data_IF_282404470065
#
_entry.id   IF_282404470065
#
_cell.length_a   1.000
_cell.length_b   1.000
_cell.length_c   1.000
_cell.angle_alpha   90.00
_cell.angle_beta   90.00
_cell.angle_gamma   90.00
#
_symmetry.space_group_name_H-M   'P 1'
#
loop_
_entity.id
_entity.type
_entity.pdbx_description
1 polymer ?
#
# COMPACT_ATOMS: atom_id res chain seq x y z
N UNK A 1 -15.49 -0.77 36.59
CA UNK A 1 -15.39 -0.86 35.14
C UNK A 1 -14.41 -0.34 35.06
N UNK A 2 -13.51 -0.75 33.76
CA UNK A 2 -12.47 -0.58 33.48
C UNK A 2 -12.81 0.65 32.25
N UNK A 3 -12.58 1.68 32.11
CA UNK A 3 -12.84 3.35 31.17
C UNK A 3 -12.59 2.16 29.73
N UNK A 4 -11.64 1.25 29.61
CA UNK A 4 -11.43 0.82 27.98
C UNK A 4 -12.69 0.04 27.89
N UNK A 5 -13.72 -0.73 28.96
CA UNK A 5 -13.89 -2.06 28.45
C UNK A 5 -15.43 -0.63 28.19
N UNK A 6 -15.74 -0.14 28.73
CA UNK A 6 -17.06 1.15 28.89
C UNK A 6 -16.52 1.81 27.60
N UNK A 7 -15.60 2.90 26.98
CA UNK A 7 -15.43 2.83 25.87
C UNK A 7 -15.67 1.95 24.46
N UNK A 8 -15.00 0.97 24.95
CA UNK A 8 -15.49 -0.12 23.91
C UNK A 8 -16.87 -0.54 23.49
N UNK A 9 -17.79 -0.58 24.81
CA UNK A 9 -19.43 -1.05 24.80
C UNK A 9 -20.04 0.39 23.99
N UNK A 10 -19.83 1.25 24.32
CA UNK A 10 -20.07 2.51 23.62
C UNK A 10 -20.29 2.36 22.37
N UNK A 11 -18.68 2.69 21.82
CA UNK A 11 -18.70 2.76 20.47
C UNK A 11 -19.20 1.35 19.30
N UNK A 12 -18.53 1.00 20.03
CA UNK A 12 -19.56 -0.89 19.14
C UNK A 12 -21.05 -0.90 19.46
N UNK A 13 -21.59 0.17 20.81
CA UNK A 13 -23.52 0.10 20.78
C UNK A 13 -23.82 1.01 19.36
N UNK A 14 -22.89 2.23 19.26
CA UNK A 14 -23.35 2.91 17.89
C UNK A 14 -23.28 2.55 16.71
N UNK A 15 -22.10 1.99 16.46
CA UNK A 15 -21.65 0.93 15.52
C UNK A 15 -23.06 0.04 15.08
N UNK A 16 -23.37 -0.51 15.90
CA UNK A 16 -23.88 -1.86 15.59
C UNK A 16 -25.88 -1.14 15.70
N UNK A 17 -26.24 -0.01 16.08
CA UNK A 17 -26.99 0.73 15.87
C UNK A 17 -27.55 1.29 14.50
N UNK A 18 -25.88 1.94 13.87
CA UNK A 18 -25.97 2.63 12.74
C UNK A 18 -25.76 1.63 11.48
N UNK A 19 -25.69 0.78 11.88
CA UNK A 19 -24.66 -0.74 10.61
C UNK A 19 -26.21 -1.98 10.46
N UNK A 20 -26.87 -1.43 10.82
CA UNK A 20 -28.18 -2.73 10.86
C UNK A 20 -27.85 -3.89 10.02
N UNK A 21 -27.97 -3.28 8.42
CA UNK A 21 -27.66 -3.96 7.14
C UNK A 21 -26.31 -4.31 6.78
N UNK A 22 -25.67 -3.98 7.59
CA UNK A 22 -24.32 -4.64 7.05
C UNK A 22 -23.85 -5.77 7.60
N UNK A 23 -24.58 -5.98 9.44
CA UNK A 23 -24.86 -6.67 10.13
C UNK A 23 -25.44 -8.05 9.52
N UNK A 24 -26.68 -7.82 8.71
CA UNK A 24 -27.75 -8.87 8.18
C UNK A 24 -26.37 -9.17 6.99
N UNK A 25 -25.45 -8.01 5.87
CA UNK A 25 -24.84 -8.74 4.83
C UNK A 25 -23.45 -9.41 5.86
N UNK A 26 -22.95 -9.90 6.45
CA UNK A 26 -22.00 -10.22 7.22
C UNK A 26 -22.74 -11.68 7.61
N UNK A 27 -23.49 -11.68 8.46
CA UNK A 27 -24.37 -12.85 8.66
C UNK A 27 -24.81 -14.03 7.50
N UNK A 28 -24.94 -13.18 6.39
CA UNK A 28 -25.70 -14.09 4.90
C UNK A 28 -23.83 -14.51 4.32
N UNK A 29 -22.60 -13.42 4.51
CA UNK A 29 -21.31 -13.34 3.83
C UNK A 29 -20.56 -14.63 4.36
N UNK A 30 -20.40 -14.83 5.71
CA UNK A 30 -20.29 -15.41 6.48
C UNK A 30 -20.26 -17.13 6.11
N UNK A 31 -21.45 -17.80 5.51
CA UNK A 31 -22.53 -18.82 5.06
C UNK A 31 -21.49 -18.92 3.86
N UNK A 32 -20.87 -17.74 2.97
CA UNK A 32 -20.51 -18.00 2.05
C UNK A 32 -19.33 -18.15 1.81
N UNK A 33 -18.38 -17.39 2.88
CA UNK A 33 -16.90 -16.93 2.63
C UNK A 33 -16.24 -17.06 4.31
N UNK A 34 -15.09 -17.42 4.39
CA UNK A 34 -14.34 -17.37 5.78
C UNK A 34 -14.59 -16.31 5.80
N UNK A 35 -14.92 -15.52 7.60
CA UNK A 35 -14.61 -14.48 7.77
C UNK A 35 -15.92 -13.29 7.36
N UNK A 36 -16.68 -13.68 6.45
CA UNK A 36 -17.44 -13.08 5.64
C UNK A 36 -16.92 -12.05 4.38
N UNK A 37 -15.17 -12.05 4.21
CA UNK A 37 -14.65 -11.24 3.91
C UNK A 37 -14.13 -11.87 2.70
N UNK A 38 -13.23 -11.14 1.98
CA UNK A 38 -12.11 -12.10 0.49
C UNK A 38 -10.94 -11.71 1.37
N UNK A 39 -11.03 -11.29 2.26
CA UNK A 39 -8.93 -10.87 2.45
C UNK A 39 -9.40 -10.23 4.36
N UNK A 40 -8.10 -10.68 4.91
CA UNK A 40 -8.20 -10.68 6.45
C UNK A 40 -7.74 -9.15 7.07
N UNK A 41 -7.46 -8.56 5.95
CA UNK A 41 -7.33 -6.70 6.36
C UNK A 41 -8.67 -6.31 6.47
N UNK A 42 -9.42 -7.08 5.12
CA UNK A 42 -10.93 -6.46 5.26
C UNK A 42 -12.12 -6.61 6.43
N UNK A 43 -11.80 -7.14 7.58
CA UNK A 43 -12.26 -7.47 8.79
C UNK A 43 -12.20 -6.82 9.86
N UNK A 44 -12.69 -6.53 10.05
CA UNK A 44 -12.67 -5.89 12.04
C UNK A 44 -13.76 -6.02 12.75
N UNK A 45 -13.67 -5.83 14.00
CA UNK A 45 -14.97 -6.32 15.45
C UNK A 45 -15.58 -5.36 15.23
N UNK A 46 -17.05 -5.25 15.52
CA UNK A 46 -18.02 -6.51 15.37
C UNK A 46 -18.11 -7.14 13.68
N UNK A 47 -17.95 -6.65 13.24
CA UNK A 47 -18.01 -6.85 11.86
C UNK A 47 -18.24 -5.47 10.46
N UNK A 48 -17.58 -6.15 9.47
CA UNK A 48 -16.97 -5.50 8.54
C UNK A 48 -18.21 -4.37 7.96
N UNK A 49 -18.37 -3.12 7.13
CA UNK A 49 -19.23 -2.68 6.73
C UNK A 49 -19.27 -2.80 5.34
N UNK A 50 -20.58 -3.12 4.54
CA UNK A 50 -20.62 -3.82 3.25
C UNK A 50 -21.06 -2.78 2.11
N UNK A 51 -19.93 -2.40 1.16
CA UNK A 51 -20.66 -1.20 0.23
C UNK A 51 -21.36 -1.38 -0.46
N UNK A 52 -22.47 -0.71 -1.13
CA UNK A 52 -22.94 -0.72 -2.53
C UNK A 52 -22.33 0.41 -3.36
N UNK A 53 -21.65 1.34 -3.28
CA UNK A 53 -21.03 2.04 -4.40
C UNK A 53 -20.10 3.27 -3.59
N UNK A 54 -19.31 3.73 -4.76
CA UNK A 54 -18.09 4.80 -4.35
C UNK A 54 -18.42 5.95 -5.53
N UNK A 55 -18.15 7.46 -5.12
CA UNK A 55 -17.92 8.32 -5.43
C UNK A 55 -16.96 9.49 -5.35
N UNK A 56 -15.80 9.74 -6.13
CA UNK A 56 -14.71 10.83 -5.88
C UNK A 56 -14.51 9.64 -4.40
N UNK A 57 -14.35 10.85 -3.14
CA UNK A 57 -13.75 10.49 -2.24
C UNK A 57 -14.68 9.62 -0.97
N UNK A 58 -15.86 9.20 -1.76
CA UNK A 58 -17.12 9.00 -0.86
C UNK A 58 -17.22 7.02 -1.12
N UNK A 59 -18.05 6.64 -0.18
CA UNK A 59 -18.27 5.06 -0.07
C UNK A 59 -20.16 5.46 0.31
N UNK A 60 -20.41 4.45 -0.22
CA UNK A 60 -21.99 4.40 0.53
C UNK A 60 -22.52 2.83 0.82
N UNK A 61 -22.68 2.79 2.17
CA UNK A 61 -22.96 1.02 2.26
C UNK A 61 -24.27 1.11 2.17
N UNK A 62 -24.82 -0.62 3.06
CA UNK A 62 -25.86 -1.23 2.48
C UNK A 62 -27.14 -0.67 3.28
N UNK A 63 -26.47 0.43 4.22
CA UNK A 63 -27.54 1.13 5.05
C UNK A 63 -27.82 2.30 4.34
N UNK A 64 -27.46 3.15 3.83
CA UNK A 64 -27.52 3.96 2.77
C UNK A 64 -26.79 4.83 3.33
N UNK A 65 -25.88 5.13 4.32
CA UNK A 65 -24.92 5.77 5.51
C UNK A 65 -23.66 6.47 4.47
N UNK A 66 -23.59 7.12 4.12
CA UNK A 66 -22.17 7.73 3.20
C UNK A 66 -20.84 8.46 4.18
N UNK A 67 -19.87 7.37 3.71
CA UNK A 67 -18.35 7.92 4.28
C UNK A 67 -17.25 8.21 3.37
N UNK A 68 -16.67 9.06 4.39
CA UNK A 68 -15.52 9.72 3.34
C UNK A 68 -14.34 8.60 3.29
N UNK A 69 -13.67 8.27 2.32
CA UNK A 69 -13.48 7.01 2.61
C UNK A 69 -12.09 7.33 2.33
N UNK A 70 -10.99 7.50 2.95
CA UNK A 70 -9.52 7.20 3.21
C UNK A 70 -8.68 6.17 2.64
N UNK A 71 -10.04 5.08 3.31
CA UNK A 71 -8.78 3.34 2.96
C UNK A 71 -8.60 3.28 1.78
N UNK A 72 -9.10 3.51 0.71
CA UNK A 72 -9.55 3.75 -0.82
C UNK A 72 -9.02 2.13 -1.47
N UNK A 73 -9.41 0.74 -0.58
CA UNK A 73 -9.14 -0.20 -0.78
C UNK A 73 -7.33 -0.82 -0.32
N UNK A 74 -6.91 0.13 0.64
CA UNK A 74 -5.49 -0.16 0.52
C UNK A 74 -4.45 0.37 -0.23
N UNK A 75 -5.00 1.90 -0.98
CA UNK A 75 -4.02 2.51 -1.64
C UNK A 75 -4.55 2.41 -3.11
N UNK A 76 -4.91 2.11 -3.64
CA UNK A 76 -5.31 1.95 -5.20
C UNK A 76 -6.24 3.23 -6.04
N UNK A 77 -7.29 3.99 -5.34
CA UNK A 77 -7.60 5.11 -5.65
C UNK A 77 -7.32 6.14 -5.60
N UNK A 78 -6.09 6.45 -6.04
CA UNK A 78 -5.82 8.13 -5.65
C UNK A 78 -6.13 8.86 -6.80
N UNK A 79 -7.24 8.51 -7.35
CA UNK A 79 -7.88 9.31 -8.13
C UNK A 79 -9.28 9.66 -7.68
N UNK A 80 -9.49 8.85 -6.76
CA UNK A 80 -10.84 8.34 -6.53
C UNK A 80 -11.88 7.45 -6.89
N UNK A 81 -12.94 7.57 -6.19
CA UNK A 81 -13.64 6.07 -7.14
C UNK A 81 -14.21 6.69 -8.47
N UNK A 82 -14.38 6.18 -9.26
CA UNK A 82 -15.30 6.40 -10.73
C UNK A 82 -14.79 7.52 -11.32
N UNK A 83 -13.19 7.94 -11.27
CA UNK A 83 -13.04 9.14 -11.86
C UNK A 83 -13.34 8.94 -13.10
N UNK A 84 -13.19 10.21 -13.90
CA UNK A 84 -13.98 10.64 -15.59
C UNK A 84 -12.95 10.61 -16.58
N UNK A 85 -11.69 10.45 -16.32
CA UNK A 85 -10.78 10.03 -17.28
C UNK A 85 -11.01 8.65 -16.99
N UNK A 86 -10.94 7.79 -16.36
CA UNK A 86 -10.88 6.28 -15.92
C UNK A 86 -11.80 5.72 -16.57
N UNK A 87 -13.05 6.21 -16.28
CA UNK A 87 -14.06 5.47 -16.99
C UNK A 87 -14.77 5.86 -18.31
N UNK A 88 -14.09 7.09 -18.63
CA UNK A 88 -14.01 7.37 -20.43
C UNK A 88 -12.76 6.92 -21.10
N UNK A 89 -11.85 6.13 -20.29
CA UNK A 89 -11.09 5.03 -21.13
C UNK A 89 -11.38 3.52 -20.66
N UNK A 90 -12.08 3.11 -20.06
CA UNK A 90 -12.90 2.05 -19.53
C UNK A 90 -14.12 1.79 -20.79
N UNK A 91 -15.13 3.20 -21.04
CA UNK A 91 -16.14 2.74 -22.71
C UNK A 91 -15.74 2.45 -23.30
N UNK A 92 -14.25 2.91 -23.54
CA UNK A 92 -13.20 2.32 -25.19
C UNK A 92 -13.06 0.84 -25.29
N UNK A 93 -13.60 -0.08 -24.10
CA UNK A 93 -13.13 -1.30 -24.31
C UNK A 93 -14.19 -2.11 -24.97
N UNK A 94 -15.42 -1.16 -24.72
CA UNK A 94 -16.27 -1.80 -25.13
C UNK A 94 -16.38 -2.21 -26.55
N UNK A 95 -15.34 -1.36 -27.53
CA UNK A 95 -15.14 -1.50 -28.79
C UNK A 95 -13.71 -2.23 -29.31
N UNK A 96 -12.91 -2.62 -28.50
CA UNK A 96 -11.89 -3.29 -28.99
C UNK A 96 -12.15 -5.15 -28.01
N UNK A 97 -12.72 -4.94 -26.83
CA UNK A 97 -13.32 -6.60 -25.99
C UNK A 97 -12.00 -6.18 -25.07
N UNK A 98 -12.60 -7.16 -24.20
CA UNK A 98 -11.98 -7.24 -22.82
C UNK A 98 -10.76 -8.12 -22.77
N UNK A 99 -10.38 -9.05 -24.10
CA UNK A 99 -9.55 -9.85 -23.81
C UNK A 99 -8.96 -10.07 -25.16
N UNK A 100 -8.23 -9.66 -25.98
CA UNK A 100 -7.57 -9.96 -27.48
C UNK A 100 -6.20 -10.00 -26.71
N UNK A 101 -5.70 -10.86 -27.96
CA UNK A 101 -3.92 -11.15 -28.29
C UNK A 101 -3.46 -9.97 -28.32
N UNK A 102 -2.00 -9.67 -27.13
CA UNK A 102 -1.53 -8.41 -27.93
C UNK A 102 -2.45 -7.48 -28.42
N UNK A 103 -3.08 -6.51 -27.39
CA UNK A 103 -3.89 -5.50 -27.82
C UNK A 103 -3.04 -4.01 -27.74
N UNK A 104 -3.69 -2.87 -29.11
CA UNK A 104 -2.72 -2.09 -28.90
C UNK A 104 -2.78 -1.08 -27.70
N UNK A 105 -3.37 -1.15 -26.67
CA UNK A 105 -3.34 -0.37 -25.74
C UNK A 105 -2.23 -0.78 -24.84
N UNK A 106 -1.99 -2.23 -24.98
CA UNK A 106 -0.40 -2.83 -24.34
C UNK A 106 0.49 -2.14 -24.94
N UNK A 107 0.96 -1.82 -26.31
CA UNK A 107 2.07 -1.14 -26.85
C UNK A 107 2.19 0.46 -26.11
N UNK A 108 0.68 0.84 -26.10
CA UNK A 108 0.49 2.61 -25.51
C UNK A 108 0.90 2.26 -24.45
N UNK A 109 0.54 1.82 -23.22
CA UNK A 109 0.52 1.60 -21.99
C UNK A 109 2.32 1.59 -21.43
N UNK A 110 2.72 0.82 -22.63
CA UNK A 110 4.47 0.25 -22.19
C UNK A 110 4.95 1.58 -22.77
N UNK A 111 5.11 2.60 -23.74
CA UNK A 111 5.67 3.65 -24.55
C UNK A 111 5.27 4.72 -22.94
N UNK A 112 3.79 4.68 -22.58
CA UNK A 112 3.53 6.02 -21.73
C UNK A 112 4.17 5.23 -20.15
N UNK A 113 4.60 4.38 -19.68
CA UNK A 113 5.52 4.01 -18.59
C UNK A 113 6.95 4.45 -18.89
N UNK A 114 7.52 4.23 -20.02
CA UNK A 114 8.64 4.32 -20.42
C UNK A 114 9.27 5.97 -19.93
N UNK A 115 7.90 6.44 -20.38
CA UNK A 115 8.38 8.13 -20.77
C UNK A 115 7.91 8.49 -18.76
N UNK A 116 6.87 8.57 -18.17
CA UNK A 116 6.88 8.34 -16.89
C UNK A 116 7.91 7.60 -15.73
N UNK A 117 8.25 6.38 -16.29
CA UNK A 117 9.13 5.66 -14.92
C UNK A 117 10.80 6.19 -15.04
N UNK A 118 11.53 6.34 -14.34
CA UNK A 118 12.98 6.89 -14.69
C UNK A 118 13.57 5.42 -15.27
N UNK A 119 13.58 4.01 -14.56
CA UNK A 119 14.10 3.38 -14.85
C UNK A 119 13.33 2.11 -15.99
N UNK A 120 12.08 2.34 -16.69
CA UNK A 120 11.48 1.57 -17.56
C UNK A 120 11.54 1.95 -18.90
N UNK A 121 12.63 1.16 -19.10
CA UNK A 121 13.12 0.97 -20.66
C UNK A 121 12.43 -0.09 -21.00
N UNK A 122 12.14 -1.31 -20.27
CA UNK A 122 11.30 -1.94 -20.96
C UNK A 122 10.22 -2.56 -19.91
N UNK A 123 8.97 -3.11 -20.56
CA UNK A 123 7.81 -3.11 -19.52
C UNK A 123 7.38 -5.26 -19.66
N UNK A 124 7.06 -5.24 -18.84
CA UNK A 124 5.93 -7.01 -18.49
C UNK A 124 4.82 -6.35 -17.69
N UNK A 125 3.90 -6.44 -18.39
CA UNK A 125 2.56 -6.68 -17.53
C UNK A 125 1.98 -7.92 -16.76
N UNK A 126 1.34 -7.59 -15.85
CA UNK A 126 0.76 -8.70 -14.83
C UNK A 126 -0.39 -8.43 -14.30
N UNK A 127 -1.16 -9.20 -13.18
CA UNK A 127 -2.84 -8.93 -12.88
C UNK A 127 -2.44 -8.49 -11.26
N UNK A 128 -1.16 -8.39 -10.61
CA UNK A 128 -1.48 -8.01 -9.52
C UNK A 128 0.46 -7.72 -8.80
N UNK A 129 0.68 -7.16 -7.73
CA UNK A 129 1.73 -6.37 -7.25
C UNK A 129 2.57 -7.50 -6.96
N UNK A 130 1.66 -8.85 -6.33
CA UNK A 130 2.03 -10.03 -5.77
C UNK A 130 2.83 -10.73 -7.17
N UNK A 131 2.43 -10.71 -8.31
CA UNK A 131 2.95 -11.37 -9.41
C UNK A 131 4.26 -10.70 -10.01
N UNK A 132 3.68 -9.24 -9.78
CA UNK A 132 4.59 -8.62 -10.08
C UNK A 132 6.12 -8.10 -9.23
N UNK A 133 6.11 -8.62 -8.07
CA UNK A 133 7.09 -8.59 -7.04
C UNK A 133 7.76 -9.88 -7.36
N UNK A 134 7.06 -11.36 -7.31
CA UNK A 134 7.91 -12.33 -7.55
C UNK A 134 8.79 -12.73 -8.82
N UNK A 135 8.25 -11.98 -9.66
CA UNK A 135 8.30 -11.84 -11.50
C UNK A 135 9.80 -10.87 -11.44
N UNK A 136 9.57 -9.83 -10.90
CA UNK A 136 11.07 -9.03 -10.59
C UNK A 136 12.11 -9.64 -9.79
N UNK A 137 12.08 -10.94 -8.95
CA UNK A 137 12.94 -11.46 -7.71
C UNK A 137 13.35 -12.74 -8.91
N UNK A 138 12.41 -13.17 -10.01
CA UNK A 138 12.53 -14.55 -10.88
C UNK A 138 13.73 -13.98 -11.72
N UNK A 139 13.33 -12.64 -12.64
CA UNK A 139 14.16 -12.00 -13.40
C UNK A 139 15.64 -11.26 -12.81
N UNK A 140 15.84 -10.79 -11.66
CA UNK A 140 16.99 -10.99 -11.30
C UNK A 140 17.83 -12.37 -10.95
N UNK A 141 17.06 -13.34 -10.32
CA UNK A 141 18.09 -14.53 -9.73
C UNK A 141 18.61 -15.30 -11.42
N UNK A 142 17.87 -15.07 -12.32
CA UNK A 142 17.85 -15.34 -14.03
C UNK A 142 19.14 -14.73 -14.41
N UNK A 143 19.29 -12.92 -14.25
CA UNK A 143 20.60 -12.17 -14.59
C UNK A 143 21.72 -12.73 -13.92
N UNK A 144 21.68 -13.11 -12.46
CA UNK A 144 22.71 -12.97 -11.92
C UNK A 144 23.04 -14.21 -12.14
N UNK A 145 22.11 -15.06 -11.97
CA UNK A 145 22.37 -16.77 -11.78
C UNK A 145 22.42 -16.95 -10.20
N UNK A 146 22.05 -16.26 -9.38
CA UNK A 146 22.23 -16.26 -7.79
C UNK A 146 20.97 -16.52 -7.33
N UNK A 147 20.91 -17.12 -5.85
CA UNK A 147 19.49 -17.73 -5.61
C UNK A 147 18.87 -16.79 -4.68
N UNK A 148 19.65 -16.07 -3.55
CA UNK A 148 19.25 -15.30 -2.48
C UNK A 148 18.98 -13.70 -2.78
N UNK A 149 17.74 -13.49 -1.83
CA UNK A 149 17.45 -12.07 -2.20
C UNK A 149 17.35 -11.48 -0.83
N UNK A 150 17.01 -10.28 -0.35
CA UNK A 150 17.44 -9.34 0.80
C UNK A 150 16.01 -8.50 0.26
N UNK A 151 15.42 -8.41 1.75
CA UNK A 151 14.02 -8.17 2.06
C UNK A 151 14.38 -7.39 3.50
N UNK A 152 13.60 -6.19 3.65
CA UNK A 152 13.59 -5.68 5.23
C UNK A 152 12.56 -6.13 5.88
N UNK A 153 12.87 -5.67 7.46
CA UNK A 153 11.83 -5.92 8.27
C UNK A 153 10.34 -5.32 8.12
N UNK A 154 9.60 -6.04 8.64
CA UNK A 154 7.99 -4.93 8.53
C UNK A 154 7.62 -4.52 6.68
N UNK A 155 8.65 -4.97 5.33
CA UNK A 155 8.24 -4.48 4.51
C UNK A 155 7.26 -5.89 4.06
N UNK A 156 6.11 -5.11 3.39
CA UNK A 156 4.93 -6.76 2.63
C UNK A 156 5.38 -6.36 1.09
N UNK A 157 5.86 -7.36 0.75
CA UNK A 157 6.40 -7.61 -0.31
C UNK A 157 5.34 -8.68 -1.74
N UNK A 158 4.38 -8.50 -1.31
CA UNK A 158 3.02 -9.33 -1.72
C UNK A 158 3.09 -10.63 -0.76
N UNK A 159 2.19 -11.98 -1.50
CA UNK A 159 1.52 -13.11 -0.73
C UNK A 159 2.43 -14.44 -1.33
N UNK A 160 3.59 -13.99 -1.92
CA UNK A 160 4.46 -15.61 -1.75
C UNK A 160 4.95 -15.64 -0.88
N UNK A 161 4.94 -16.83 -0.68
CA UNK A 161 5.86 -17.47 0.49
C UNK A 161 6.91 -17.20 1.14
N UNK A 162 8.06 -17.03 -0.05
CA UNK A 162 9.11 -16.05 0.10
C UNK A 162 9.05 -15.16 0.99
N UNK A 163 8.09 -14.28 0.85
CA UNK A 163 8.04 -13.10 1.43
C UNK A 163 6.94 -12.75 2.22
N UNK A 164 6.51 -13.64 2.69
CA UNK A 164 5.29 -14.06 4.29
C UNK A 164 5.97 -14.11 5.43
N UNK A 165 7.15 -13.75 5.83
CA UNK A 165 8.05 -13.53 7.05
C UNK A 165 7.52 -12.23 7.92
N UNK A 166 7.77 -12.75 9.00
CA UNK A 166 7.16 -11.69 10.47
C UNK A 166 7.64 -10.38 9.84
N UNK A 167 7.35 -9.68 10.62
CA UNK A 167 7.97 -8.07 10.95
C UNK A 167 8.62 -8.32 12.29
N UNK A 168 9.07 -9.29 12.73
CA UNK A 168 10.03 -9.44 13.61
C UNK A 168 11.29 -10.42 12.87
N UNK A 169 12.71 -9.49 13.49
CA UNK A 169 13.90 -10.66 13.51
C UNK A 169 13.71 -11.94 13.10
N UNK A 170 13.02 -12.06 13.91
CA UNK A 170 12.82 -13.81 14.13
C UNK A 170 12.36 -14.53 12.76
N UNK A 171 12.05 -14.49 12.24
CA UNK A 171 11.79 -14.58 10.50
C UNK A 171 10.44 -15.88 10.68
N UNK A 172 10.37 -16.03 11.97
CA UNK A 172 8.95 -16.42 11.64
C UNK A 172 7.73 -16.18 10.50
N UNK A 173 7.33 -17.34 9.85
CA UNK A 173 6.02 -16.96 8.94
C UNK A 173 4.76 -16.31 9.47
N UNK A 174 4.22 -15.38 8.41
CA UNK A 174 2.75 -14.16 8.85
C UNK A 174 2.08 -15.86 9.01
N UNK A 175 2.12 -16.70 8.74
CA UNK A 175 0.95 -17.29 9.05
C UNK A 175 1.05 -18.78 8.65
N UNK A 176 0.03 -19.89 8.79
CA UNK A 176 0.26 -21.30 8.98
C UNK A 176 0.09 -21.31 7.51
N UNK A 177 0.78 -22.68 7.06
CA UNK A 177 0.50 -23.12 5.82
C UNK A 177 1.75 -22.80 4.74
N UNK A 178 2.89 -22.15 5.48
CA UNK A 178 4.48 -21.46 4.79
C UNK A 178 5.08 -22.58 4.70
N UNK A 179 5.85 -23.25 4.05
CA UNK A 179 6.89 -24.51 4.62
C UNK A 179 8.17 -24.12 4.43
N UNK A 180 9.33 -24.20 6.08
CA UNK A 180 10.36 -23.40 5.97
C UNK A 180 10.98 -23.32 4.67
N UNK A 181 10.96 -24.27 3.94
CA UNK A 181 11.85 -24.21 2.42
C UNK A 181 12.05 -22.98 1.72
N UNK A 182 10.23 -22.40 1.78
CA UNK A 182 10.12 -20.86 1.36
C UNK A 182 10.63 -19.97 1.55
N UNK A 183 11.54 -20.07 2.87
CA UNK A 183 12.44 -19.05 3.28
C UNK A 183 13.95 -19.06 3.16
N UNK A 184 14.57 -20.30 2.37
CA UNK A 184 15.54 -20.87 2.34
C UNK A 184 16.42 -19.54 1.81
N UNK A 185 15.70 -18.76 0.65
CA UNK A 185 16.41 -18.21 -0.46
C UNK A 185 16.08 -15.79 -0.28
N UNK A 186 15.90 -16.51 1.36
CA UNK A 186 15.32 -15.04 1.44
C UNK A 186 16.08 -14.46 2.54
N UNK A 187 16.70 -13.34 2.68
CA UNK A 187 17.90 -12.78 3.79
C UNK A 187 16.54 -11.45 4.36
N UNK A 188 16.27 -11.15 5.30
CA UNK A 188 15.75 -10.20 6.28
C UNK A 188 16.67 -9.95 6.79
N UNK A 189 16.99 -8.05 6.64
CA UNK A 189 17.77 -7.49 7.61
C UNK A 189 17.10 -6.50 8.07
N UNK A 190 17.42 -5.48 9.38
CA UNK A 190 16.77 -4.07 9.22
C UNK A 190 16.62 -3.13 8.11
N UNK A 191 15.81 -2.49 8.34
CA UNK A 191 15.94 -0.98 7.22
C UNK A 191 16.54 0.02 7.87
N UNK A 192 17.24 0.66 6.64
CA UNK A 192 18.27 2.56 7.56
C UNK A 192 19.21 1.66 7.99
N UNK A 193 19.88 0.45 7.83
CA UNK A 193 20.80 -0.06 8.47
C UNK A 193 21.42 -0.42 7.38
N UNK A 194 22.80 0.52 6.95
CA UNK A 194 23.75 -0.01 5.75
C UNK A 194 24.85 -0.50 6.31
N UNK A 195 25.01 -0.81 7.52
CA UNK A 195 26.19 -1.55 8.51
C UNK A 195 25.40 -3.10 8.06
N UNK A 196 24.53 -3.39 8.57
CA UNK A 196 24.13 -4.81 8.27
C UNK A 196 23.95 -5.35 7.40
N UNK A 197 23.50 -4.58 5.69
CA UNK A 197 23.46 -4.61 4.66
C UNK A 197 25.49 -5.28 4.16
N UNK A 198 26.24 -4.13 4.78
CA UNK A 198 27.56 -4.46 4.49
C UNK A 198 28.19 -5.52 4.83
N UNK A 199 27.82 -6.40 5.98
CA UNK A 199 28.27 -7.19 6.63
C UNK A 199 27.32 -8.27 5.82
N UNK A 200 26.40 -8.27 5.65
CA UNK A 200 25.94 -9.70 4.83
C UNK A 200 26.36 -9.62 3.17
N UNK A 201 26.65 -8.99 2.74
CA UNK A 201 27.43 -8.61 1.51
C UNK A 201 28.52 -9.18 1.35
N UNK A 202 29.31 -8.77 2.37
CA UNK A 202 30.78 -8.64 2.73
C UNK A 202 31.08 -10.51 2.42
N UNK A 203 30.32 -11.24 3.39
CA UNK A 203 30.03 -12.31 3.79
C UNK A 203 29.51 -13.48 2.52
N UNK A 204 28.79 -12.64 1.49
CA UNK A 204 28.42 -13.83 0.72
C UNK A 204 28.28 -13.15 -1.02
N UNK A 205 28.87 -14.20 -1.85
CA UNK A 205 28.90 -14.21 -3.32
C UNK A 205 27.20 -14.47 -4.19
N UNK A 206 26.37 -14.90 -3.36
CA UNK A 206 25.19 -15.80 -3.88
C UNK A 206 23.53 -14.67 -3.66
N UNK A 207 23.92 -13.49 -3.71
CA UNK A 207 23.06 -12.63 -3.53
C UNK A 207 22.57 -12.15 -5.00
N UNK A 208 20.92 -12.56 -4.93
CA UNK A 208 20.48 -12.19 -6.69
C UNK A 208 20.70 -10.67 -6.70
N UNK A 209 19.42 -10.07 -5.41
CA UNK A 209 18.61 -9.07 -5.02
C UNK A 209 18.56 -8.14 -3.94
N UNK A 210 18.05 -7.28 -3.98
CA UNK A 210 17.50 -6.43 -2.69
C UNK A 210 16.10 -6.09 -2.87
N UNK A 211 15.25 -6.06 -2.65
CA UNK A 211 13.96 -5.43 -2.76
C UNK A 211 13.11 -4.51 -1.09
N UNK A 212 13.35 -3.43 -1.78
CA UNK A 212 12.82 -2.43 -1.06
C UNK A 212 11.71 -1.54 -1.44
N UNK A 213 10.93 -1.70 -0.44
CA UNK A 213 9.49 -0.47 -0.21
C UNK A 213 9.98 0.88 0.16
N UNK A 214 10.34 1.36 -0.58
CA UNK A 214 11.21 2.84 -0.62
C UNK A 214 10.15 3.90 0.51
N UNK A 215 9.02 3.35 1.01
CA UNK A 215 8.24 4.06 1.86
C UNK A 215 8.21 3.66 3.34
N UNK A 216 8.45 2.31 2.80
CA UNK A 216 8.44 1.54 4.42
C UNK A 216 6.38 1.51 4.87
N UNK A 217 5.81 1.60 3.99
CA UNK A 217 4.12 1.86 4.06
C UNK A 217 4.11 0.59 5.01
N UNK A 218 4.34 -1.00 4.99
CA UNK A 218 3.40 -1.61 5.72
C UNK A 218 3.91 -1.42 7.22
N UNK A 219 4.66 -1.33 7.50
CA UNK A 219 5.49 -1.43 9.01
C UNK A 219 4.91 -0.27 9.75
N UNK A 220 4.12 1.09 9.25
CA UNK A 220 3.68 2.02 10.21
C UNK A 220 4.36 3.22 9.34
N UNK A 221 4.81 2.96 8.29
CA UNK A 221 5.04 4.40 7.28
C UNK A 221 6.05 4.74 7.82
N UNK A 222 7.28 4.14 8.31
CA UNK A 222 8.33 4.57 8.59
C UNK A 222 9.35 5.49 6.71
N UNK A 223 10.09 6.53 7.48
CA UNK A 223 10.38 7.24 6.47
C UNK A 223 12.23 6.33 6.29
N UNK A 224 12.42 6.13 4.92
CA UNK A 224 13.35 5.63 4.09
C UNK A 224 14.42 6.83 3.80
N UNK A 225 15.37 7.10 4.30
CA UNK A 225 16.32 8.17 3.95
C UNK A 225 16.47 7.72 2.63
N UNK A 226 16.94 9.47 2.09
CA UNK A 226 17.25 9.13 0.91
C UNK A 226 18.99 8.93 0.59
N UNK A 227 19.64 9.17 1.64
CA UNK A 227 21.17 9.18 1.64
C UNK A 227 21.69 7.28 2.00
N UNK A 228 20.08 6.73 2.58
CA UNK A 228 20.34 5.34 3.01
C UNK A 228 20.19 4.89 1.87
N UNK A 229 19.26 5.21 0.88
CA UNK A 229 18.79 4.40 -0.76
C UNK A 229 20.11 5.08 -1.95
N UNK A 230 20.15 6.04 -1.62
CA UNK A 230 21.77 6.20 -2.31
C UNK A 230 22.81 5.32 -2.11
N UNK A 231 23.31 5.10 -1.06
CA UNK A 231 24.71 4.24 -0.57
C UNK A 231 24.22 2.60 -0.49
N UNK A 232 22.54 2.34 -0.64
CA UNK A 232 22.48 0.95 -1.07
C UNK A 232 22.29 0.87 -2.44
N UNK A 233 22.18 2.02 -3.28
CA UNK A 233 22.10 1.83 -4.83
C UNK A 233 23.52 1.70 -4.94
N UNK A 234 24.10 2.60 -4.46
CA UNK A 234 26.02 2.70 -4.27
C UNK A 234 26.72 0.93 -4.21
N UNK A 235 26.60 0.72 -3.33
CA UNK A 235 26.62 -0.93 -3.00
C UNK A 235 25.77 -1.81 -3.48
N UNK A 236 25.14 -2.10 -4.14
CA UNK A 236 24.37 -2.77 -5.44
C UNK A 236 25.01 -2.98 -6.68
N UNK A 237 25.53 -1.67 -6.93
CA UNK A 237 25.95 -1.66 -7.98
C UNK A 237 27.41 -1.66 -7.92
N UNK A 238 27.97 -2.28 -7.20
CA UNK A 238 29.47 -2.12 -6.63
C UNK A 238 29.51 -3.98 -6.76
N UNK A 239 28.55 -4.62 -6.08
CA UNK A 239 28.19 -5.43 -5.75
C UNK A 239 27.57 -6.84 -7.09
N UNK A 240 27.45 -6.25 -7.71
CA UNK A 240 26.70 -7.16 -8.81
C UNK A 240 25.24 -7.12 -8.66
N UNK A 241 24.86 -6.89 -7.37
CA UNK A 241 23.16 -7.35 -6.96
C UNK A 241 22.27 -6.16 -7.53
N UNK A 242 21.30 -6.90 -8.01
CA UNK A 242 19.91 -6.02 -8.57
C UNK A 242 19.34 -5.41 -7.71
N UNK A 243 19.12 -3.92 -7.96
CA UNK A 243 18.37 -3.15 -6.87
C UNK A 243 17.21 -3.13 -7.30
N UNK A 244 15.69 -3.77 -6.47
CA UNK A 244 14.15 -3.99 -6.92
C UNK A 244 13.48 -2.99 -6.24
N UNK A 245 13.20 -1.41 -6.30
CA UNK A 245 11.57 -0.62 -5.99
C UNK A 245 10.59 -1.62 -6.03
N UNK A 246 10.01 -1.99 -4.89
CA UNK A 246 8.54 -1.76 -4.30
C UNK A 246 7.96 -0.73 -4.39
N UNK A 247 7.50 -0.64 -5.89
CA UNK A 247 6.65 0.78 -5.91
C UNK A 247 5.13 0.36 -6.04
N UNK A 248 4.55 -0.44 -5.33
CA UNK A 248 3.43 -0.97 -5.58
C UNK A 248 2.38 -0.26 -5.29
N UNK A 249 3.23 0.62 -3.92
CA UNK A 249 2.49 1.96 -2.75
C UNK A 249 2.28 2.96 -3.86
N UNK A 250 3.55 3.35 -3.71
CA UNK A 250 4.59 4.37 -3.92
C UNK A 250 4.16 5.25 -5.09
N UNK A 251 4.32 4.00 -6.63
CA UNK A 251 4.49 4.44 -7.99
C UNK A 251 2.68 5.45 -7.84
N UNK A 252 3.11 6.67 -9.04
CA UNK A 252 2.50 7.96 -9.20
C UNK A 252 1.54 8.55 -7.80
N UNK A 253 2.05 7.87 -6.74
CA UNK A 253 1.82 8.57 -5.22
C UNK A 253 2.35 9.49 -4.37
N UNK A 254 3.62 9.43 -5.10
CA UNK A 254 4.97 10.49 -4.91
C UNK A 254 5.04 11.43 -6.20
N UNK A 255 4.42 11.26 -7.26
CA UNK A 255 4.45 12.16 -8.62
C UNK A 255 4.82 11.03 -9.08
N UNK A 256 4.66 11.35 -10.85
CA UNK A 256 4.07 10.28 -11.99
C UNK A 256 5.53 9.22 -12.16
N UNK A 257 6.75 9.48 -11.70
CA UNK A 257 7.77 9.15 -11.89
C UNK A 257 8.20 8.00 -10.64
N UNK A 258 7.38 8.17 -9.25
CA UNK A 258 7.14 7.73 -8.22
C UNK A 258 8.51 8.21 -7.31
N UNK A 259 9.07 7.41 -6.13
CA UNK A 259 10.25 7.22 -5.57
C UNK A 259 11.74 7.79 -6.12
N UNK A 260 11.83 7.13 -7.00
CA UNK A 260 13.24 6.88 -7.76
C UNK A 260 13.03 8.15 -8.53
N UNK A 261 12.03 8.72 -9.36
CA UNK A 261 11.84 10.31 -9.93
C UNK A 261 11.72 12.06 -8.72
N UNK A 262 11.25 11.37 -7.59
CA UNK A 262 11.25 12.16 -6.55
C UNK A 262 12.85 12.01 -5.72
N UNK A 263 13.41 11.09 -5.60
CA UNK A 263 14.71 10.92 -4.60
C UNK A 263 16.04 11.26 -5.95
N UNK A 264 15.50 10.69 -7.22
CA UNK A 264 16.77 10.84 -7.88
C UNK A 264 17.51 9.50 -8.09
N UNK A 265 17.13 8.49 -7.79
CA UNK A 265 17.84 7.09 -7.46
C UNK A 265 17.16 6.61 -8.27
N UNK A 266 17.98 5.69 -9.57
CA UNK A 266 17.66 5.06 -10.15
C UNK A 266 17.32 3.10 -10.22
N UNK A 267 16.53 2.46 -9.41
CA UNK A 267 16.71 1.19 -9.34
C UNK A 267 16.96 0.44 -10.62
N UNK A 268 17.22 -0.92 -10.77
CA UNK A 268 17.76 -1.49 -11.71
C UNK A 268 16.18 -1.89 -12.48
N UNK A 269 15.20 -2.75 -11.36
CA UNK A 269 14.03 -3.16 -11.81
C UNK A 269 12.80 -2.06 -10.65
N UNK A 270 11.39 -2.19 -11.41
CA UNK A 270 10.75 -1.56 -10.20
C UNK A 270 9.75 -2.75 -10.67
N UNK A 271 8.56 -2.61 -9.11
CA UNK A 271 7.31 -3.38 -9.56
C UNK A 271 6.47 -2.27 -8.92
N UNK A 272 4.96 -1.92 -9.96
CA UNK A 272 4.07 -1.00 -10.41
C UNK A 272 2.51 -2.16 -10.02
N UNK A 273 1.59 -1.29 -9.26
CA UNK A 273 0.38 -1.85 -9.33
C UNK A 273 -0.64 -0.54 -8.71
N UNK A 274 -1.63 -0.87 -8.39
CA UNK A 274 -2.36 -0.11 -7.65
C UNK A 274 -2.47 1.34 -8.44
N UNK A 275 -2.06 2.23 -7.76
CA UNK A 275 -2.52 3.79 -8.23
C UNK A 275 -2.09 3.35 -9.81
N UNK A 276 -1.54 2.72 -10.40
CA UNK A 276 -0.93 2.34 -12.19
C UNK A 276 -2.32 2.21 -12.79
N UNK A 277 -3.59 1.68 -12.15
CA UNK A 277 -4.66 1.48 -13.41
C UNK A 277 -5.86 1.45 -12.45
N UNK A 278 -5.60 2.32 -11.20
CA UNK A 278 -6.52 3.50 -10.65
C UNK A 278 -7.84 2.27 -9.87
N UNK A 279 -7.56 1.20 -9.73
CA UNK A 279 -8.22 0.14 -8.73
C UNK A 279 -8.50 -1.19 -9.78
N UNK A 280 -8.21 -0.62 -10.88
CA UNK A 280 -8.48 -2.37 -12.25
C UNK A 280 -7.44 -3.13 -11.97
N UNK A 281 -7.17 -4.38 -12.34
CA UNK A 281 -6.42 -5.26 -12.33
C UNK A 281 -5.42 -4.81 -13.34
N UNK A 282 -4.16 -4.37 -13.14
CA UNK A 282 -3.30 -4.33 -13.92
C UNK A 282 -2.25 -4.29 -13.06
N UNK A 283 -0.87 -5.01 -13.18
CA UNK A 283 0.75 -4.80 -12.54
C UNK A 283 1.70 -4.51 -13.63
N UNK A 284 2.93 -4.06 -13.66
CA UNK A 284 4.34 -4.32 -14.37
C UNK A 284 5.25 -4.28 -13.45
N UNK A 285 6.01 -5.27 -14.39
CA UNK A 285 7.73 -5.35 -13.83
C UNK A 285 8.30 -4.36 -15.22
N UNK A 286 9.06 -2.93 -14.81
CA UNK A 286 9.80 -2.23 -15.02
C UNK A 286 11.14 -2.49 -14.98
N UNK A 287 12.06 -2.00 -16.05
CA UNK A 287 13.34 -1.70 -15.70
C UNK A 287 14.34 -1.74 -17.21
N UNK A 288 15.49 -1.86 -16.49
CA UNK A 288 16.51 -2.00 -17.79
C UNK A 288 16.43 -2.93 -18.96
N UNK A 289 17.11 -2.49 -19.77
CA UNK A 289 16.32 -3.66 -21.04
C UNK A 289 17.67 -4.64 -21.11
N UNK A 290 19.09 -4.71 -20.42
CA UNK A 290 19.82 -5.44 -19.86
C UNK A 290 19.28 -6.96 -19.12
N UNK A 291 18.50 -6.70 -18.21
CA UNK A 291 17.83 -7.36 -17.28
C UNK A 291 16.40 -7.90 -17.87
N UNK A 292 15.51 -7.15 -18.28
CA UNK A 292 14.32 -7.58 -18.99
C UNK A 292 14.45 -8.14 -20.11
N UNK A 293 16.10 -8.48 -20.81
CA UNK A 293 16.10 -9.41 -21.87
C UNK A 293 16.34 -11.21 -21.75
N UNK A 294 16.10 -11.62 -20.16
CA UNK A 294 15.53 -12.77 -19.80
C UNK A 294 14.58 -13.33 -20.06
N UNK A 295 13.97 -12.82 -20.25
CA UNK A 295 12.06 -12.86 -20.91
C UNK A 295 12.48 -12.93 -22.87
N UNK A 296 12.98 -12.29 -23.18
CA UNK A 296 13.01 -12.35 -24.57
C UNK A 296 12.38 -13.20 -25.39
N UNK A 297 11.46 -13.60 -26.05
CA UNK A 297 10.87 -14.87 -27.05
C UNK A 297 11.77 -15.22 -28.02
N UNK A 298 12.44 -14.68 -28.15
CA UNK A 298 13.33 -14.19 -29.38
C UNK A 298 14.97 -14.45 -29.51
N UNK A 299 15.17 -14.63 -28.34
CA UNK A 299 16.49 -14.99 -27.92
C UNK A 299 16.83 -16.37 -28.66
N UNK A 300 17.82 -16.78 -28.84
CA UNK A 300 18.39 -17.91 -29.34
C UNK A 300 17.90 -18.96 -29.21
N UNK A 301 17.92 -19.52 -30.01
CA UNK A 301 17.32 -21.25 -29.23
C UNK A 301 18.98 -21.68 -28.26
N UNK A 302 18.67 -22.57 -27.26
CA UNK A 302 19.55 -23.04 -26.21
C UNK A 302 19.77 -22.12 -25.45
N UNK A 303 19.56 -20.63 -25.65
CA UNK A 303 19.55 -19.75 -24.44
C UNK A 303 18.33 -19.97 -23.46
N UNK A 304 18.91 -20.21 -21.87
CA UNK A 304 18.12 -20.14 -21.37
C UNK A 304 17.14 -18.67 -20.94
N UNK A 305 15.46 -18.97 -20.80
CA UNK A 305 15.06 -17.88 -20.30
C UNK A 305 13.55 -18.20 -19.18
N UNK A 306 13.41 -16.92 -19.09
CA UNK A 306 12.23 -16.59 -18.07
C UNK A 306 10.80 -17.04 -18.72
N UNK A 307 10.60 -18.19 -18.29
CA UNK A 307 8.98 -18.62 -18.54
C UNK A 307 8.13 -17.46 -17.93
N UNK A 308 7.25 -16.65 -18.61
CA UNK A 308 6.04 -15.97 -18.23
C UNK A 308 5.16 -15.59 -19.21
N UNK A 309 4.18 -16.13 -18.56
CA UNK A 309 2.84 -15.94 -18.99
C UNK A 309 1.69 -16.12 -18.19
N UNK A 310 0.68 -15.34 -18.63
CA UNK A 310 -0.87 -15.38 -17.64
C UNK A 310 -1.84 -14.61 -18.64
N UNK A 311 -3.07 -15.34 -18.22
CA UNK A 311 -4.21 -15.07 -19.58
C UNK A 311 -4.44 -13.31 -19.36
N UNK A 312 -4.61 -12.73 -18.36
CA UNK A 312 -5.08 -11.88 -17.96
C UNK A 312 -3.77 -10.58 -18.18
N UNK A 313 -2.72 -10.96 -18.08
CA UNK A 313 -1.41 -10.13 -18.25
C UNK A 313 -1.93 -8.81 -19.18
N UNK A 314 -2.41 -8.98 -20.47
CA UNK A 314 -2.38 -7.86 -21.12
C UNK A 314 -4.13 -7.45 -21.68
N UNK A 315 -4.88 -7.66 -20.28
CA UNK A 315 -6.16 -7.34 -20.39
C UNK A 315 -6.65 -6.21 -20.62
N UNK A 316 -7.34 -5.77 -21.66
CA UNK A 316 -7.95 -4.32 -22.10
C UNK A 316 -8.68 -3.40 -21.11
N UNK A 317 -9.09 -3.95 -20.23
CA UNK A 317 -9.66 -3.04 -18.87
C UNK A 317 -8.38 -2.40 -18.16
N UNK A 318 -7.93 -3.42 -17.71
CA UNK A 318 -6.40 -2.62 -16.97
C UNK A 318 -5.73 -1.85 -17.70
N UNK A 319 -5.28 -2.53 -18.80
CA UNK A 319 -4.61 -1.38 -19.76
C UNK A 319 -5.21 0.09 -19.97
N UNK A 320 -6.69 0.07 -20.56
CA UNK A 320 -6.88 1.55 -20.97
C UNK A 320 -7.48 2.47 -19.82
N UNK A 321 -7.53 1.46 -18.22
CA UNK A 321 -7.56 1.90 -17.40
C UNK A 321 -6.04 2.51 -16.86
N UNK A 322 -5.19 2.17 -17.05
CA UNK A 322 -4.00 2.80 -16.45
C UNK A 322 -3.26 3.93 -17.83
N UNK A 323 -3.73 3.95 -18.52
CA UNK A 323 -3.91 4.89 -19.65
C UNK A 323 -4.67 6.21 -19.44
N UNK A 324 -6.19 6.11 -18.84
CA UNK A 324 -6.67 7.29 -18.49
C UNK A 324 -5.83 7.65 -17.25
N UNK A 325 -5.41 6.83 -16.13
CA UNK A 325 -4.84 7.07 -14.68
C UNK A 325 -3.96 8.10 -15.80
N UNK A 326 -3.05 7.25 -16.13
CA UNK A 326 -1.77 7.94 -16.35
C UNK A 326 -1.36 9.54 -16.99
N UNK A 327 -2.43 9.14 -17.69
CA UNK A 327 -3.00 10.82 -18.03
C UNK A 327 -3.64 11.94 -17.80
N UNK A 328 -4.27 11.58 -16.23
CA UNK A 328 -4.69 12.77 -15.59
C UNK A 328 -3.33 12.72 -14.67
N UNK A 329 -2.86 11.82 -14.17
CA UNK A 329 -1.16 11.99 -12.83
C UNK A 329 -0.68 13.17 -13.96
N UNK A 330 -0.18 13.08 -15.42
CA UNK A 330 0.55 13.81 -15.42
C UNK A 330 -0.44 15.68 -15.44
N UNK A 331 -1.92 15.44 -16.18
CA UNK A 331 -2.22 16.52 -16.19
C UNK A 331 -2.25 17.61 -14.49
N UNK A 332 -2.08 16.69 -13.35
CA UNK A 332 -2.34 16.38 -11.86
C UNK A 332 -0.80 17.27 -11.53
N UNK A 333 0.03 16.62 -11.91
CA UNK A 333 1.60 17.07 -11.86
C UNK A 333 2.07 18.46 -12.47
N UNK A 334 1.49 18.70 -13.40
CA UNK A 334 1.74 19.87 -14.19
C UNK A 334 0.72 21.11 -12.97
N UNK A 335 -0.24 20.72 -12.66
CA UNK A 335 -1.05 21.79 -12.39
C UNK A 335 -0.48 21.98 -10.38
N UNK A 336 -0.07 21.06 -10.07
CA UNK A 336 0.46 21.41 -8.78
C UNK A 336 0.11 20.98 -7.89
N UNK A 337 -1.64 20.11 -8.42
CA UNK A 337 -2.13 19.82 -7.16
C UNK A 337 -1.51 17.80 -6.02
N UNK A 338 -0.52 17.56 -6.93
CA UNK A 338 0.20 16.74 -5.96
C UNK A 338 0.71 17.48 -4.68
N UNK A 339 1.49 18.76 -4.55
CA UNK A 339 1.58 19.34 -3.37
C UNK A 339 0.52 19.99 -2.76
N UNK A 340 -0.64 20.15 -3.87
CA UNK A 340 -1.30 21.24 -2.91
C UNK A 340 -2.44 19.41 -1.83
N UNK A 341 -2.51 18.99 -2.71
CA UNK A 341 -2.73 17.28 -1.65
C UNK A 341 -2.01 17.31 -0.88
N UNK A 342 -0.62 17.09 -0.20
CA UNK A 342 0.03 16.79 0.09
C UNK A 342 -0.22 17.89 1.42
N UNK A 343 -0.59 19.14 1.29
CA UNK A 343 -0.15 19.94 1.98
C UNK A 343 -1.77 20.10 2.71
N UNK A 344 -2.67 19.44 1.96
CA UNK A 344 -3.78 19.22 2.82
C UNK A 344 -3.68 18.34 4.07
N UNK A 345 -3.05 17.03 3.69
CA UNK A 345 -2.44 15.98 4.58
C UNK A 345 -2.27 16.57 5.47
N UNK A 346 -1.06 17.56 5.67
CA UNK A 346 0.02 17.89 6.60
C UNK A 346 -0.73 18.96 7.28
N UNK A 347 -1.85 19.90 6.51
CA UNK A 347 -2.90 20.41 8.19
C UNK A 347 -3.87 19.50 8.63
N UNK A 348 -4.24 18.18 8.08
CA UNK A 348 -5.27 17.10 8.88
C UNK A 348 -3.99 16.87 9.95
N UNK A 349 -2.55 16.69 9.64
CA UNK A 349 -1.59 15.88 10.62
C UNK A 349 -1.91 16.64 12.06
N UNK A 350 -2.11 18.16 11.88
CA UNK A 350 -1.78 19.04 12.89
C UNK A 350 -2.96 19.53 13.52
N UNK A 351 -3.98 19.25 12.69
CA UNK A 351 -5.63 19.35 13.65
C UNK A 351 -5.62 18.03 14.29
N UNK A 352 -5.04 16.89 13.87
CA UNK A 352 -4.89 15.57 14.66
C UNK A 352 -4.51 15.34 15.85
N UNK A 353 -3.10 15.71 15.79
CA UNK A 353 -2.60 16.09 17.19
C UNK A 353 -2.94 17.29 17.97
N UNK A 354 -3.45 18.31 17.45
CA UNK A 354 -4.13 19.07 18.16
C UNK A 354 -5.64 18.53 18.93
N UNK A 355 -6.04 17.64 18.13
CA UNK A 355 -7.52 17.13 18.98
C UNK A 355 -7.33 16.12 19.89
N UNK A 356 -6.10 15.64 19.62
CA UNK A 356 -5.87 14.68 20.80
C UNK A 356 -5.12 15.38 21.92
N UNK A 357 -3.90 16.26 21.57
CA UNK A 357 -3.35 16.99 22.53
C UNK A 357 -4.57 17.62 23.53
N UNK A 358 -5.33 18.50 22.90
CA UNK A 358 -6.72 18.47 23.93
C UNK A 358 -7.20 17.83 24.77
N UNK A 359 -7.02 16.82 24.59
CA UNK A 359 -8.23 15.76 24.93
C UNK A 359 -6.44 15.01 26.25
N UNK A 360 -5.30 15.41 25.76
CA UNK A 360 -4.19 14.93 26.75
C UNK A 360 -3.87 13.67 26.98
N UNK A 361 -4.01 13.30 25.28
CA UNK A 361 -3.52 11.57 24.62
C UNK A 361 -2.97 12.07 23.87
N UNK A 362 -1.72 11.23 23.85
CA UNK A 362 -0.27 11.08 23.29
C UNK A 362 -0.28 10.71 21.85
N UNK A 363 -0.48 11.36 20.45
CA UNK A 363 -0.60 10.86 18.93
C UNK A 363 0.72 10.88 18.74
N UNK A 364 1.16 9.90 18.19
CA UNK A 364 1.85 10.23 16.77
C UNK A 364 1.45 9.89 15.15
N UNK A 365 2.14 10.84 14.22
CA UNK A 365 2.15 10.22 12.54
C UNK A 365 2.77 10.45 12.06
N UNK A 366 2.84 9.31 11.49
CA UNK A 366 3.88 9.15 9.87
C UNK A 366 2.82 9.47 9.04
N UNK A 367 3.79 10.43 8.04
CA UNK A 367 3.41 11.01 6.70
C UNK A 367 4.56 10.84 5.63
N UNK A 368 3.82 10.49 4.22
CA UNK A 368 4.77 10.81 3.51
C UNK A 368 4.05 10.71 2.09
N UNK A 369 3.96 12.16 1.45
CA UNK A 369 2.79 12.79 0.51
C UNK A 369 1.38 12.61 1.03
N UNK A 370 0.84 11.52 0.26
CA UNK A 370 -0.74 11.29 0.37
C UNK A 370 -0.93 10.34 0.91
N UNK A 371 0.07 9.51 1.77
CA UNK A 371 -0.32 8.62 2.59
C UNK A 371 0.15 9.07 4.43
N UNK A 372 -0.31 8.31 5.07
CA UNK A 372 -0.62 8.55 6.80
C UNK A 372 -1.19 7.56 7.80
N UNK A 373 -0.14 7.35 8.46
CA UNK A 373 -0.11 5.95 9.80
C UNK A 373 -0.52 7.10 11.05
N UNK A 374 -1.23 6.44 12.04
CA UNK A 374 -1.21 7.06 13.48
C UNK A 374 -0.84 6.18 14.59
N UNK A 375 -0.46 6.43 15.23
CA UNK A 375 -0.19 5.57 16.66
C UNK A 375 -0.63 6.54 17.97
N UNK A 376 -1.66 6.07 18.93
CA UNK A 376 -2.02 6.30 20.08
C UNK A 376 -0.43 6.04 21.37
N UNK A 377 -0.22 6.66 21.44
CA UNK A 377 1.38 6.64 22.44
C UNK A 377 1.54 8.20 22.53
N UNK A 378 2.38 8.09 24.11
CA UNK A 378 2.91 9.73 24.66
C UNK A 378 4.61 9.52 24.25
N UNK A 379 4.90 8.25 23.62
CA UNK A 379 6.46 8.09 23.25
C UNK A 379 6.75 7.93 21.60
N UNK A 380 8.04 8.98 21.28
CA UNK A 380 8.22 8.66 19.50
C UNK A 380 8.25 6.80 19.17
N UNK A 381 7.69 6.81 18.32
CA UNK A 381 7.66 4.77 18.06
C UNK A 381 8.77 5.21 16.97
N UNK A 382 9.84 3.95 17.63
CA UNK A 382 10.19 3.36 16.69
C UNK A 382 9.44 2.31 15.45
N UNK A 383 10.25 1.68 14.71
CA UNK A 383 9.61 0.18 14.36
C UNK A 383 9.73 -0.86 15.11
N UNK A 384 10.71 -0.65 16.39
CA UNK A 384 10.72 -2.44 17.35
C UNK A 384 9.37 -2.08 18.42
N UNK A 385 9.67 -0.80 18.31
CA UNK A 385 8.44 -0.51 19.85
C UNK A 385 6.89 -0.17 19.23
N UNK A 386 6.81 -0.38 18.13
CA UNK A 386 5.53 -0.40 17.03
C UNK A 386 5.04 -1.71 16.65
N UNK A 387 5.41 -2.73 17.40
CA UNK A 387 5.13 -3.93 17.45
C UNK A 387 4.60 -4.49 18.45
N UNK A 388 4.84 -3.64 19.59
CA UNK A 388 4.54 -4.05 20.47
C UNK A 388 3.69 -3.08 20.92
N UNK A 389 3.04 -1.96 20.83
CA UNK A 389 1.89 -0.85 20.62
C UNK A 389 0.75 -1.78 21.23
N UNK A 390 -0.24 -1.33 21.89
CA UNK A 390 -1.05 -1.66 22.38
C UNK A 390 -2.10 -0.86 21.17
N UNK A 391 -2.90 -1.57 20.39
CA UNK A 391 -3.45 -0.74 19.28
C UNK A 391 -5.26 -0.16 19.62
N UNK A 392 -5.57 -0.60 20.86
CA UNK A 392 -7.04 -0.97 20.81
C UNK A 392 -7.36 -0.09 21.19
N UNK A 393 -7.30 1.47 21.66
CA UNK A 393 -7.63 2.45 21.58
C UNK A 393 -7.58 3.36 19.93
N UNK A 394 -7.09 3.62 19.35
CA UNK A 394 -6.36 3.55 18.24
C UNK A 394 -7.70 2.98 17.04
N UNK A 395 -7.78 1.38 17.23
CA UNK A 395 -9.18 0.44 16.90
C UNK A 395 -10.61 1.06 16.85
N UNK A 396 -10.49 1.69 18.65
CA UNK A 396 -11.96 2.18 18.81
C UNK A 396 -11.73 3.93 18.31
N UNK A 397 -11.21 4.48 17.63
CA UNK A 397 -10.80 5.78 17.23
C UNK A 397 -11.56 5.60 15.93
N UNK A 398 -10.88 5.05 15.32
CA UNK A 398 -11.25 4.36 13.78
C UNK A 398 -12.59 3.95 13.45
N UNK A 399 -12.72 3.12 14.70
CA UNK A 399 -14.30 2.99 14.90
C UNK A 399 -15.87 3.57 15.08
N UNK A 400 -14.86 4.57 15.77
CA UNK A 400 -15.60 6.01 16.48
C UNK A 400 -15.80 6.91 15.15
N UNK A 401 -14.33 6.87 14.36
CA UNK A 401 -14.65 7.80 13.38
C UNK A 401 -15.73 7.27 11.86
N UNK A 402 -15.57 5.67 11.92
CA UNK A 402 -16.64 5.59 10.83
C UNK A 402 -18.32 5.28 11.57
N UNK A 403 -18.68 5.49 13.14
CA UNK A 403 -19.94 6.28 13.33
C UNK A 403 -20.43 7.15 13.15
N UNK A 404 -19.30 8.50 12.50
CA UNK A 404 -19.25 10.07 12.40
C UNK A 404 -19.22 10.19 10.74
N UNK A 405 -18.98 9.18 10.01
CA UNK A 405 -19.12 9.19 8.53
C UNK A 405 -17.69 9.05 7.35
N UNK A 406 -16.73 9.31 8.61
CA UNK A 406 -15.53 8.84 8.10
C UNK A 406 -14.47 7.76 8.21
N UNK A 407 -14.22 7.12 6.94
CA UNK A 407 -13.80 6.04 7.17
C UNK A 407 -11.73 6.20 7.14
N UNK A 408 -11.25 7.12 7.98
CA UNK A 408 -9.78 7.45 8.17
C UNK A 408 -8.70 6.37 8.23
N UNK A 409 -8.76 4.84 8.65
CA UNK A 409 -8.78 3.70 8.49
C UNK A 409 -9.58 2.53 9.22
N UNK A 410 -9.30 1.64 8.35
CA UNK A 410 -10.12 0.82 9.13
C UNK A 410 -9.11 0.33 10.37
N UNK A 411 -9.87 -0.09 11.50
CA UNK A 411 -9.30 -0.43 13.08
C UNK A 411 -8.08 -1.51 12.86
N UNK A 412 -8.32 -2.47 11.51
CA UNK A 412 -6.94 -3.66 11.61
C UNK A 412 -5.60 -2.83 10.94
N UNK A 413 -6.19 -1.48 10.30
CA UNK A 413 -4.82 -1.30 9.11
C UNK A 413 -4.20 0.10 9.30
N UNK A 414 -4.73 0.72 10.22
CA UNK A 414 -4.60 2.08 11.09
C UNK A 414 -3.68 2.98 9.77
N UNK A 415 -3.55 2.51 8.39
CA UNK A 415 -3.15 3.39 7.43
C UNK A 415 -4.01 4.00 6.36
N UNK A 416 -3.72 5.15 5.96
CA UNK A 416 -4.58 6.38 5.35
C UNK A 416 -4.25 6.75 4.27
N UNK A 417 -5.06 6.84 2.98
CA UNK A 417 -4.47 6.52 1.41
C UNK A 417 -5.50 8.19 0.65
N UNK A 418 -4.89 9.47 0.81
CA UNK A 418 -5.83 10.25 0.09
C UNK A 418 -5.46 10.31 -1.02
N UNK A 419 -6.43 10.69 -1.48
CA UNK A 419 -7.12 10.94 -3.37
C UNK A 419 -7.19 12.77 -3.28
N UNK A 420 -6.81 12.95 -4.95
CA UNK A 420 -6.71 14.35 -5.38
C UNK A 420 -8.59 14.41 -4.84
N UNK A 421 -9.73 13.72 -4.71
CA UNK A 421 -10.76 13.82 -4.47
C UNK A 421 -11.38 14.51 -2.91
N UNK A 422 -10.57 14.18 -2.47
CA UNK A 422 -10.28 15.12 -1.09
C UNK A 422 -10.19 16.18 -1.21
N UNK A 423 -10.89 17.45 -1.29
CA UNK A 423 -11.02 18.48 -1.13
C UNK A 423 -10.80 19.42 0.30
N UNK A 424 -10.74 20.60 0.23
CA UNK A 424 -10.45 21.04 1.70
C UNK A 424 -11.96 20.86 2.69
N UNK A 425 -12.97 20.39 2.09
CA UNK A 425 -14.08 20.63 3.42
C UNK A 425 -14.10 19.21 3.28
N UNK A 426 -13.71 18.52 2.80
CA UNK A 426 -13.58 16.86 3.38
C UNK A 426 -12.67 16.41 3.98
N UNK A 427 -11.14 17.55 4.04
CA UNK A 427 -10.15 17.38 5.00
C UNK A 427 -10.99 18.52 6.50
N UNK A 428 -11.99 19.32 6.26
CA UNK A 428 -12.15 19.77 7.81
C UNK A 428 -13.29 19.15 8.06
N UNK A 429 -14.17 18.31 7.50
CA UNK A 429 -15.05 17.04 7.85
C UNK A 429 -14.13 16.35 8.77
N UNK A 430 -13.38 15.82 8.52
CA UNK A 430 -12.39 14.32 8.93
C UNK A 430 -11.86 15.21 10.39
N UNK A 431 -11.65 16.31 10.09
CA UNK A 431 -11.03 16.77 11.02
C UNK A 431 -11.98 17.34 12.79
N UNK A 432 -13.37 17.86 11.85
CA UNK A 432 -14.66 18.00 12.93
C UNK A 432 -14.93 16.58 13.44
N UNK A 433 -15.06 15.07 12.67
CA UNK A 433 -15.45 13.94 12.85
C UNK A 433 -14.54 14.04 14.01
N UNK A 434 -13.12 13.60 13.89
CA UNK A 434 -12.00 13.50 15.06
C UNK A 434 -12.63 14.17 16.44
N UNK A 435 -12.45 15.31 16.26
CA UNK A 435 -12.78 16.31 17.77
C UNK A 435 -14.36 15.77 17.87
N UNK A 436 -15.49 15.40 17.40
CA UNK A 436 -16.72 15.20 17.71
C UNK A 436 -16.51 13.41 18.47
N UNK A 437 -15.88 12.35 17.70
CA UNK A 437 -15.26 11.29 18.71
C UNK A 437 -14.37 11.67 19.57
N UNK A 438 -13.81 11.80 19.65
CA UNK A 438 -12.64 12.40 20.89
C UNK A 438 -13.75 13.11 22.36
N UNK A 439 -14.51 13.90 22.06
CA UNK A 439 -15.27 14.49 23.41
C UNK A 439 -16.47 13.48 23.61
N UNK A 440 -17.31 12.80 22.56
CA UNK A 440 -18.33 11.93 22.72
C UNK A 440 -18.11 10.84 23.49
N UNK A 441 -16.72 10.22 23.47
CA UNK A 441 -16.73 9.13 23.80
C UNK A 441 -15.35 9.30 25.27
N UNK A 442 -15.36 8.07 26.44
CA UNK A 442 -14.40 8.54 27.23
C UNK A 442 -13.22 8.31 26.98
N UNK A 443 -12.28 8.55 26.17
CA UNK A 443 -11.09 8.28 25.08
C UNK A 443 -9.86 8.52 26.56
N UNK A 444 -9.88 10.13 26.89
CA UNK A 444 -8.90 10.15 27.83
C UNK A 444 -8.68 9.81 29.15
N UNK A 445 -9.95 8.88 29.40
CA UNK A 445 -10.09 8.48 30.67
C UNK A 445 -9.41 6.69 30.69
N UNK A 446 -9.63 6.21 29.31
CA UNK A 446 -9.35 5.19 28.67
C UNK A 446 -7.83 4.77 28.84
N UNK A 447 -7.21 6.01 28.06
CA UNK A 447 -6.14 6.53 27.92
C UNK A 447 -4.71 5.97 28.91
N UNK A 448 -5.26 7.12 30.07
CA UNK A 448 -5.00 7.27 31.45
C UNK A 448 -5.19 5.70 32.21
N UNK A 449 -5.74 5.11 32.12
CA UNK A 449 -5.85 3.57 33.06
C UNK A 449 -4.90 2.89 31.71
N UNK A 450 -4.99 2.44 30.42
CA UNK A 450 -3.87 1.87 29.90
C UNK A 450 -2.61 2.37 30.39
N UNK A 451 -2.01 3.92 30.53
CA UNK A 451 -0.69 4.11 30.81
C UNK A 451 0.12 3.68 32.54
N UNK A 452 -1.42 3.52 33.06
CA UNK A 452 -1.04 3.13 34.42
C UNK A 452 -1.53 1.69 34.42
N UNK A 453 -1.72 0.60 33.67
CA UNK A 453 -1.50 -0.29 33.25
C UNK A 453 -2.73 -1.25 34.44
N UNK A 454 -4.09 -0.42 34.35
CA UNK A 454 -5.16 -0.76 34.94
C UNK A 454 -5.84 -1.37 34.24
#
# INVERSE_FOLDING_TARGET
>A
MNHLETLRKQVVADYEQKTPGSRAMFERASKAMPGGTSGNLRFFPPYPLYMTSGQGCRTVDVDGASYIDCFSCSGPLLLGHRHPAVMSALARVEEVGGLVVNPVLMVECAEKLQKLIPCAERVRFLNSGTEAVLTAVRYARAYTGKPKVIKFYGQYNGQDDQFLLGKAPNRKPLGRGIPASSHENTLTLPCNDIAAFDEVVASRDDIAAVIIDPAWHSGGLWSVPKDYLEALRARTRAAGIVLIFDEVITGFRMGTGGVQAQYGITPDLTTLAKALSAGDRLAAVVGSAEIMEVTDPMAPKGVPRVFQSGTGNDASFGLAAALGAMGEYERLEASGEYKALWNRVEGLEVAIRAAFEKQGIGVHVNRLGSLMHMFVTDVEPGYERYLTLNNELLDLVCLGLINEGVILAFPTSHSSYFSFTHDQAAFDEMATALTTVLEKYPFAEAYQDQMLGR
#
